data_IF_138177548696
#
_entry.id   IF_138177548696
#
_cell.length_a   1.000
_cell.length_b   1.000
_cell.length_c   1.000
_cell.angle_alpha   90.00
_cell.angle_beta   90.00
_cell.angle_gamma   90.00
#
_symmetry.space_group_name_H-M   'P 1'
#
loop_
_entity.id
_entity.type
_entity.pdbx_description
1 polymer ?
#
# COMPACT_ATOMS: atom_id res chain seq x y z
N UNK A 1 -4.90 -18.45 13.30
CA UNK A 1 -5.02 -17.96 12.88
C UNK A 1 -4.85 -17.50 11.92
N UNK A 2 -5.38 -16.80 11.95
CA UNK A 2 -5.46 -16.65 11.39
C UNK A 2 -5.68 -16.11 10.96
N UNK A 3 -6.09 -15.53 10.71
CA UNK A 3 -6.35 -14.56 10.16
C UNK A 3 -7.69 -13.90 9.76
N UNK A 4 -7.45 -14.51 9.11
CA UNK A 4 -8.87 -13.81 9.66
C UNK A 4 -9.21 -12.99 10.90
N UNK A 5 -7.58 -12.86 12.00
CA UNK A 5 -7.83 -11.91 13.00
C UNK A 5 -8.17 -10.58 12.11
N UNK A 6 -7.95 -9.78 11.02
CA UNK A 6 -7.73 -9.15 10.34
C UNK A 6 -9.42 -8.68 9.82
N UNK A 7 -10.34 -9.47 9.65
CA UNK A 7 -11.43 -9.57 9.39
C UNK A 7 -12.55 -9.55 10.57
N UNK A 8 -11.51 -10.02 11.79
CA UNK A 8 -12.58 -9.46 13.28
C UNK A 8 -12.98 -8.28 13.74
N UNK A 9 -11.71 -7.20 13.35
CA UNK A 9 -11.42 -6.35 14.19
C UNK A 9 -12.55 -5.23 13.17
N UNK A 10 -13.58 -4.69 14.02
CA UNK A 10 -14.13 -3.61 13.44
C UNK A 10 -13.15 -2.45 12.95
N UNK A 11 -13.95 -1.88 11.69
CA UNK A 11 -13.26 -1.17 11.05
C UNK A 11 -14.09 0.33 12.17
N UNK A 12 -13.14 1.97 12.07
CA UNK A 12 -13.26 2.91 12.64
C UNK A 12 -13.31 4.00 12.04
N UNK A 13 -14.31 4.39 11.02
CA UNK A 13 -14.11 5.15 10.41
C UNK A 13 -14.38 6.40 10.68
N UNK A 14 -13.49 7.57 10.71
CA UNK A 14 -13.54 8.77 11.16
C UNK A 14 -13.20 9.96 10.23
N UNK A 15 -13.61 11.00 9.97
CA UNK A 15 -13.02 11.81 8.80
C UNK A 15 -11.40 12.22 9.08
N UNK A 16 -10.86 12.21 7.86
CA UNK A 16 -9.62 12.11 8.29
C UNK A 16 -8.92 12.95 6.77
N UNK A 17 -7.84 13.66 7.37
CA UNK A 17 -7.64 14.35 6.53
C UNK A 17 -6.41 14.08 5.92
N UNK A 18 -6.23 13.53 4.57
CA UNK A 18 -5.47 12.47 3.75
C UNK A 18 -4.31 13.05 3.37
N UNK A 19 -4.10 14.28 3.44
CA UNK A 19 -3.33 14.94 2.73
C UNK A 19 -2.25 14.95 3.82
N UNK A 20 -2.59 15.34 5.08
CA UNK A 20 -1.51 15.20 6.40
C UNK A 20 -0.86 14.23 6.78
N UNK A 21 -2.12 13.18 6.89
CA UNK A 21 -1.59 11.61 6.57
C UNK A 21 -0.75 11.02 5.84
N UNK A 22 -0.63 11.73 4.43
CA UNK A 22 0.67 11.19 4.00
C UNK A 22 1.86 12.27 4.16
N UNK A 23 1.90 13.11 4.56
CA UNK A 23 3.29 14.04 5.28
C UNK A 23 3.58 13.21 6.62
N UNK A 24 2.37 12.65 7.42
CA UNK A 24 3.19 11.81 8.75
C UNK A 24 3.62 10.81 7.93
N UNK A 25 3.16 10.07 7.12
CA UNK A 25 4.09 8.94 6.89
C UNK A 25 4.89 9.12 5.81
N UNK A 26 4.95 9.97 5.20
CA UNK A 26 6.64 10.51 4.41
C UNK A 26 7.45 10.91 5.63
N UNK A 27 7.25 11.32 6.77
CA UNK A 27 8.58 11.75 7.60
C UNK A 27 8.99 10.32 8.46
N UNK A 28 7.81 9.49 8.42
CA UNK A 28 8.03 8.43 9.32
C UNK A 28 8.64 7.40 8.60
N UNK A 29 8.30 7.19 7.53
CA UNK A 29 9.41 6.15 6.66
C UNK A 29 10.69 6.85 5.91
N UNK A 30 10.79 8.16 5.91
CA UNK A 30 12.28 8.88 5.77
C UNK A 30 13.34 8.46 6.68
N UNK A 31 12.89 8.18 7.73
CA UNK A 31 13.54 7.44 8.62
C UNK A 31 14.03 6.13 8.51
N UNK A 32 13.30 5.16 8.19
CA UNK A 32 13.77 3.85 7.54
C UNK A 32 14.55 4.18 5.83
N UNK A 33 15.24 4.78 5.28
CA UNK A 33 15.32 4.75 3.71
C UNK A 33 16.62 4.48 4.50
N UNK A 34 17.69 3.68 3.52
CA UNK A 34 18.54 3.81 3.58
C UNK A 34 19.43 4.57 2.31
N UNK A 35 20.76 4.58 2.24
CA UNK A 35 21.77 5.13 1.09
C UNK A 35 21.43 5.27 0.10
N UNK A 36 21.07 5.95 -1.09
CA UNK A 36 21.16 5.56 -2.94
C UNK A 36 19.64 5.20 -3.10
N UNK A 37 18.66 5.78 -1.93
CA UNK A 37 17.34 5.76 -2.32
C UNK A 37 16.23 6.67 -1.69
N UNK A 38 15.90 7.47 -2.74
CA UNK A 38 15.08 9.00 -2.46
C UNK A 38 13.51 8.43 -2.28
N UNK A 39 13.20 9.03 -1.38
CA UNK A 39 11.68 9.13 -1.23
C UNK A 39 10.79 9.97 -1.28
N UNK A 40 9.97 10.02 -2.43
CA UNK A 40 9.39 11.58 -2.57
C UNK A 40 7.91 11.40 -2.14
N UNK A 41 7.25 12.58 -2.04
CA UNK A 41 5.57 12.57 -1.71
C UNK A 41 5.18 13.21 -3.05
N UNK A 42 4.55 12.48 -3.97
CA UNK A 42 3.91 13.05 -5.03
C UNK A 42 2.88 14.30 -4.25
N UNK A 43 3.08 15.54 -5.05
CA UNK A 43 2.06 16.86 -4.93
C UNK A 43 0.33 16.41 -5.05
N UNK A 44 -0.02 16.26 -4.06
CA UNK A 44 -1.28 15.58 -3.87
C UNK A 44 -2.56 17.14 -3.43
N UNK A 45 -3.17 16.98 -4.29
CA UNK A 45 -5.05 17.83 -3.86
C UNK A 45 -4.89 17.23 -2.73
N UNK A 46 -5.32 18.54 -2.03
CA UNK A 46 -6.45 18.71 -0.63
C UNK A 46 -7.37 17.34 -0.73
N UNK A 47 -7.65 16.75 0.33
CA UNK A 47 -8.86 15.44 0.51
C UNK A 47 -8.94 15.47 2.07
N UNK A 48 -9.85 15.27 2.01
CA UNK A 48 -10.92 15.14 3.53
C UNK A 48 -11.75 13.66 3.51
N UNK A 49 -11.50 12.39 3.51
CA UNK A 49 -12.52 11.85 3.43
C UNK A 49 -13.25 10.69 5.09
N UNK A 50 -14.00 10.11 4.68
CA UNK A 50 -13.93 8.86 6.01
C UNK A 50 -13.59 7.88 6.06
N UNK A 51 -12.24 7.58 6.70
CA UNK A 51 -11.69 6.14 6.75
C UNK A 51 -11.33 5.89 8.21
N UNK A 52 -10.80 4.39 7.99
CA UNK A 52 -9.78 4.25 9.44
C UNK A 52 -8.60 3.85 9.47
N UNK A 53 -7.72 5.79 9.93
CA UNK A 53 -6.59 5.71 10.07
C UNK A 53 -5.49 5.00 10.11
N UNK A 54 -5.44 4.19 11.45
CA UNK A 54 -4.87 3.34 11.68
C UNK A 54 -4.64 1.72 10.60
N UNK A 55 -5.68 1.51 9.87
CA UNK A 55 -5.42 0.68 8.87
C UNK A 55 -5.40 0.83 7.57
N UNK A 56 -5.47 2.12 6.66
CA UNK A 56 -4.94 2.80 6.05
C UNK A 56 -3.83 3.27 6.08
N UNK A 57 -3.00 4.01 7.39
CA UNK A 57 -1.86 3.82 7.43
C UNK A 57 -0.81 2.19 7.82
N UNK A 58 -1.45 1.33 7.86
CA UNK A 58 -0.96 0.08 8.00
C UNK A 58 -0.52 -0.55 6.61
N UNK A 59 -1.84 -0.39 5.71
CA UNK A 59 -1.94 -0.71 4.62
C UNK A 59 -0.30 0.39 3.55
N UNK A 60 -0.08 1.51 3.63
CA UNK A 60 0.71 1.84 2.80
C UNK A 60 2.50 2.08 4.02
N UNK A 61 2.02 1.94 4.86
CA UNK A 61 3.51 2.13 5.59
C UNK A 61 3.98 0.18 5.21
N UNK A 62 3.00 -0.97 4.65
CA UNK A 62 3.47 -2.18 4.39
C UNK A 62 4.08 -2.16 3.03
N UNK A 63 3.10 -1.21 2.05
CA UNK A 63 3.70 -0.78 1.20
C UNK A 63 5.31 -0.64 0.86
N UNK A 64 5.16 0.69 1.13
CA UNK A 64 6.26 1.34 1.58
C UNK A 64 7.67 0.44 2.22
N UNK A 65 7.45 -0.16 3.29
CA UNK A 65 8.62 -0.92 3.24
C UNK A 65 9.10 -2.03 2.67
N UNK A 66 8.11 -1.86 2.03
CA UNK A 66 8.45 -3.76 0.88
C UNK A 66 9.21 -2.97 -0.10
N UNK A 67 8.43 -1.57 -0.68
CA UNK A 67 9.42 -0.85 -1.65
C UNK A 67 11.00 -0.71 -1.09
N UNK A 68 11.06 -0.65 -0.10
CA UNK A 68 12.35 0.16 0.87
C UNK A 68 13.18 -1.69 0.43
N UNK A 69 12.87 -2.33 1.01
CA UNK A 69 13.25 -3.95 0.51
C UNK A 69 13.33 -4.34 -0.85
N UNK A 70 12.97 -3.76 -1.73
CA UNK A 70 12.91 -4.36 -3.22
C UNK A 70 14.14 -2.91 -3.86
N UNK A 71 14.21 -2.04 -3.83
CA UNK A 71 15.32 -1.00 -4.05
C UNK A 71 16.26 -0.37 -3.52
N UNK A 72 17.77 -1.31 -4.07
CA UNK A 72 18.69 -0.29 -3.27
C UNK A 72 19.41 0.56 -3.60
N UNK A 73 19.35 0.72 -4.72
CA UNK A 73 19.28 2.17 -5.97
C UNK A 73 18.40 3.26 -6.61
N UNK A 74 17.90 4.29 -6.18
CA UNK A 74 16.78 4.76 -7.04
C UNK A 74 15.85 5.17 -6.17
N UNK A 75 14.82 5.29 -6.68
CA UNK A 75 13.82 5.93 -5.79
C UNK A 75 12.24 5.51 -5.58
N UNK A 76 11.16 5.95 -4.66
CA UNK A 76 10.50 5.63 -4.05
C UNK A 76 9.36 6.67 -4.10
N UNK A 77 8.20 6.73 -4.91
CA UNK A 77 7.54 7.84 -4.47
C UNK A 77 6.23 7.16 -4.62
N UNK A 78 5.42 7.34 -3.44
CA UNK A 78 4.26 7.55 -3.53
C UNK A 78 2.87 8.49 -3.30
N UNK A 79 1.98 8.73 -3.38
CA UNK A 79 0.97 9.86 -3.18
C UNK A 79 -0.31 8.60 -3.18
N UNK A 80 -1.45 9.84 -3.98
CA UNK A 80 -2.86 9.64 -4.06
C UNK A 80 -3.25 10.44 -4.94
N UNK A 81 -4.26 9.83 -5.91
CA UNK A 81 -4.96 11.11 -6.94
C UNK A 81 -6.77 10.82 -6.68
N UNK A 82 -7.19 11.27 -6.54
CA UNK A 82 -8.86 11.35 -6.74
C UNK A 82 -9.61 11.06 -7.75
N UNK A 83 -10.76 10.49 -7.66
CA UNK A 83 -11.48 10.71 -8.97
C UNK A 83 -12.91 10.91 -8.06
N UNK A 84 -13.77 10.87 -9.48
CA UNK A 84 -15.44 11.50 -8.90
C UNK A 84 -15.71 10.45 -7.72
N UNK A 85 -15.37 9.22 -7.71
CA UNK A 85 -16.28 8.39 -6.21
C UNK A 85 -15.20 7.27 -5.94
N UNK A 86 -13.70 7.53 -5.89
CA UNK A 86 -12.73 6.95 -5.58
C UNK A 86 -11.35 7.98 -5.54
N UNK A 87 -10.62 7.34 -4.43
CA UNK A 87 -9.42 7.96 -4.44
C UNK A 87 -8.41 6.67 -4.57
N UNK A 88 -7.25 6.47 -5.24
CA UNK A 88 -6.40 5.76 -5.61
C UNK A 88 -5.11 6.09 -5.12
N UNK A 89 -4.39 5.02 -4.50
CA UNK A 89 -2.81 5.40 -3.36
C UNK A 89 -2.15 4.78 -4.03
N UNK A 90 -0.91 5.36 -4.31
CA UNK A 90 0.36 4.28 -4.90
C UNK A 90 1.18 4.56 -4.21
N UNK A 91 2.11 3.49 -4.79
CA UNK A 91 3.58 3.50 -4.19
C UNK A 91 3.97 2.63 -5.38
N UNK A 92 5.49 3.88 -5.71
CA UNK A 92 5.97 3.31 -7.00
C UNK A 92 7.98 2.98 -6.59
N UNK A 93 8.20 2.60 -7.32
CA UNK A 93 9.46 1.92 -7.23
C UNK A 93 10.20 1.68 -8.21
N UNK A 94 11.69 2.27 -8.01
CA UNK A 94 12.39 1.63 -9.24
C UNK A 94 13.60 0.57 -8.93
N UNK A 95 13.05 -0.54 -8.44
CA UNK A 95 13.74 -1.52 -7.93
C UNK A 95 13.77 -2.62 -9.10
N UNK A 96 14.24 -3.79 -8.44
CA UNK A 96 14.18 -4.77 -9.13
C UNK A 96 12.92 -5.32 -10.22
N UNK A 97 12.08 -4.84 -9.77
CA UNK A 97 10.77 -5.17 -10.22
C UNK A 97 10.37 -6.68 -9.76
N UNK A 98 9.30 -7.16 -10.85
CA UNK A 98 8.47 -8.51 -10.16
C UNK A 98 8.56 -9.38 -11.10
N UNK A 99 8.60 -10.75 -11.42
CA UNK A 99 8.70 -11.34 -12.83
C UNK A 99 6.86 -11.66 -12.76
N UNK A 100 6.87 -11.43 -14.55
CA UNK A 100 5.80 -11.68 -14.56
C UNK A 100 4.68 -13.06 -14.23
N UNK A 101 5.58 -14.01 -14.49
CA UNK A 101 4.73 -15.67 -13.67
C UNK A 101 4.51 -15.43 -12.21
N UNK A 102 4.91 -14.27 -11.38
CA UNK A 102 4.70 -14.17 -9.84
C UNK A 102 3.67 -13.43 -9.84
N UNK A 103 3.51 -12.38 -10.52
CA UNK A 103 2.25 -11.10 -10.09
C UNK A 103 1.32 -11.86 -9.32
N UNK A 104 0.42 -12.65 -10.24
CA UNK A 104 -0.89 -13.19 -9.83
C UNK A 104 -0.79 -13.52 -8.17
N UNK A 105 0.68 -14.20 -7.86
CA UNK A 105 0.80 -14.78 -6.48
C UNK A 105 0.79 -14.05 -5.37
N UNK A 106 1.61 -12.63 -5.82
CA UNK A 106 2.29 -12.14 -4.97
C UNK A 106 1.91 -11.65 -3.47
N UNK A 107 0.63 -11.83 -3.80
CA UNK A 107 -0.58 -11.41 -2.25
C UNK A 107 -1.37 -12.86 -1.89
N UNK A 108 -0.70 -14.15 -2.48
CA UNK A 108 -1.14 -15.24 -1.46
C UNK A 108 -0.05 -15.10 -0.31
N UNK A 109 -0.40 -15.49 0.77
CA UNK A 109 0.04 -15.74 2.08
C UNK A 109 0.49 -16.82 2.51
N UNK A 110 1.09 -17.89 1.67
CA UNK A 110 1.14 -19.03 1.49
C UNK A 110 2.39 -18.40 0.37
N UNK A 111 2.67 -18.05 -0.10
CA UNK A 111 3.64 -18.18 -1.11
C UNK A 111 4.97 -17.98 -0.93
N UNK A 112 5.62 -18.53 -1.24
CA UNK A 112 7.29 -18.57 -1.01
C UNK A 112 7.85 -18.34 -1.98
N UNK A 113 8.37 -17.00 -2.11
CA UNK A 113 9.44 -16.44 -3.31
C UNK A 113 10.83 -16.66 -3.16
N UNK A 114 11.06 -17.78 -3.01
CA UNK A 114 12.48 -17.67 -2.57
C UNK A 114 12.99 -16.33 -2.53
N UNK A 115 13.86 -15.67 -3.33
CA UNK A 115 14.90 -14.99 -1.99
C UNK A 115 13.74 -13.68 -2.36
N UNK A 116 12.65 -13.66 -3.61
CA UNK A 116 11.64 -12.12 -3.49
C UNK A 116 11.07 -12.17 -1.84
N UNK A 117 10.19 -12.80 -1.70
CA UNK A 117 9.41 -12.65 -0.48
C UNK A 117 9.63 -12.82 0.81
N UNK A 118 10.80 -13.12 0.78
CA UNK A 118 11.35 -13.60 2.26
C UNK A 118 10.43 -12.31 3.23
N UNK A 119 9.66 -12.99 4.01
CA UNK A 119 9.32 -12.06 4.99
C UNK A 119 8.19 -10.84 4.47
N UNK A 120 7.62 -10.53 3.21
CA UNK A 120 6.94 -9.70 2.27
C UNK A 120 5.74 -10.42 2.12
N UNK A 121 6.29 -11.58 1.82
CA UNK A 121 4.41 -12.28 0.93
C UNK A 121 3.58 -11.76 2.33
N UNK A 122 3.83 -12.25 3.43
CA UNK A 122 2.49 -12.20 4.60
C UNK A 122 1.81 -10.12 4.80
N UNK A 123 3.19 -9.27 4.60
CA UNK A 123 2.30 -8.17 4.36
C UNK A 123 1.72 -7.92 3.48
N UNK A 124 1.87 -8.26 2.18
CA UNK A 124 0.90 -7.94 0.86
C UNK A 124 -0.48 -8.64 1.63
N UNK A 125 -0.45 -9.80 2.30
CA UNK A 125 -1.67 -10.95 1.96
C UNK A 125 -2.60 -9.69 3.15
N UNK A 126 -1.50 -9.06 4.08
CA UNK A 126 -2.46 -8.66 4.84
C UNK A 126 -3.44 -7.41 4.76
N UNK A 127 -2.27 -6.31 3.78
CA UNK A 127 -2.94 -5.46 3.26
C UNK A 127 -4.18 -5.90 2.21
N UNK A 128 -3.99 -7.19 1.32
CA UNK A 128 -5.17 -7.20 0.57
C UNK A 128 -6.23 -7.22 1.41
N UNK A 129 -6.55 -8.16 2.33
CA UNK A 129 -6.97 -7.95 3.35
C UNK A 129 -8.06 -6.81 3.77
N UNK A 130 -7.12 -6.17 4.05
CA UNK A 130 -7.65 -4.89 4.97
C UNK A 130 -8.40 -4.21 3.17
N UNK A 131 -7.55 -3.99 2.37
CA UNK A 131 -8.10 -3.04 1.64
C UNK A 131 -9.71 -3.72 1.02
N UNK A 132 -9.60 -5.37 0.83
CA UNK A 132 -10.99 -5.16 0.83
C UNK A 132 -11.75 -4.99 1.54
N UNK A 133 -11.24 -5.48 2.83
CA UNK A 133 -12.78 -4.63 3.93
C UNK A 133 -13.16 -3.57 4.08
N UNK A 134 -11.94 -2.66 3.45
CA UNK A 134 -12.49 -1.08 3.56
C UNK A 134 -13.41 -1.45 1.82
N UNK A 135 -13.72 -1.79 0.79
CA UNK A 135 -14.19 -2.05 -0.06
C UNK A 135 -13.54 -1.53 -1.11
N UNK A 136 -12.33 -1.71 -1.16
CA UNK A 136 -11.51 -0.97 -2.48
C UNK A 136 -10.58 -2.66 -2.89
N UNK A 137 -9.91 -2.17 -3.55
CA UNK A 137 -8.99 -3.23 -4.37
C UNK A 137 -7.66 -2.76 -4.43
N UNK A 138 -6.47 -3.80 -4.61
CA UNK A 138 -5.31 -3.92 -4.63
C UNK A 138 -4.56 -4.26 -5.78
N UNK A 139 -3.84 -3.21 -6.99
CA UNK A 139 -3.25 -4.36 -8.04
C UNK A 139 -1.99 -3.65 -7.87
N UNK A 140 -1.07 -4.63 -8.62
CA UNK A 140 0.28 -3.94 -9.14
C UNK A 140 0.54 -4.28 -10.71
N UNK A 141 1.44 -3.21 -10.86
CA UNK A 141 2.03 -3.21 -12.50
C UNK A 141 3.38 -3.23 -12.34
N UNK A 142 4.32 -4.48 -12.87
CA UNK A 142 5.79 -4.08 -12.54
C UNK A 142 6.58 -4.76 -13.87
N UNK A 143 7.66 -4.57 -13.91
CA UNK A 143 8.95 -4.58 -14.88
C UNK A 143 10.06 -4.94 -14.72
N UNK A 144 10.41 -6.52 -14.89
CA UNK A 144 11.74 -6.90 -13.86
C UNK A 144 13.24 -5.63 -14.89
N UNK A 145 13.49 -4.89 -13.73
CA UNK A 145 14.47 -4.24 -13.68
C UNK A 145 14.16 -2.83 -13.80
N UNK A 146 13.11 -2.62 -13.94
CA UNK A 146 12.36 -1.28 -13.69
C UNK A 146 11.57 -1.01 -12.30
N UNK A 147 11.09 -2.11 -12.26
CA UNK A 147 10.52 -1.61 -10.50
C UNK A 147 8.78 -1.99 -11.10
N UNK A 148 8.23 -1.61 -9.92
CA UNK A 148 7.42 -2.01 -9.20
C UNK A 148 6.08 -0.64 -8.92
N UNK A 149 4.63 -0.58 -8.84
CA UNK A 149 3.75 0.34 -8.94
C UNK A 149 2.30 -0.52 -8.44
N UNK A 150 2.53 -0.56 -6.67
CA UNK A 150 1.14 -0.49 -6.02
C UNK A 150 0.24 0.43 -6.17
N UNK A 151 -0.98 -0.14 -6.07
CA UNK A 151 -2.08 1.07 -5.77
C UNK A 151 -3.39 0.49 -5.65
N UNK A 152 -4.03 1.13 -4.76
CA UNK A 152 -4.80 0.75 -3.52
C UNK A 152 -6.23 1.74 -3.87
N UNK A 153 -7.08 1.29 -4.40
CA UNK A 153 -7.82 1.77 -4.53
C UNK A 153 -9.56 2.03 -3.39
N UNK A 154 -9.82 2.94 -3.21
CA UNK A 154 -10.73 3.13 -2.01
C UNK A 154 -11.71 3.81 -2.14
N UNK A 155 -13.21 3.15 -1.57
CA UNK A 155 -14.32 4.24 -2.06
C UNK A 155 -14.09 5.70 -1.35
N UNK A 156 -14.56 6.82 -2.06
CA UNK A 156 -14.72 8.15 -1.09
C UNK A 156 -15.47 8.16 -0.11
N UNK A 157 -16.66 7.46 -0.49
CA UNK A 157 -18.02 7.26 0.62
C UNK A 157 -17.68 6.10 1.15
N UNK A 158 -17.84 6.41 2.73
CA UNK A 158 -17.70 4.76 3.41
C UNK A 158 -18.78 3.55 3.11
N UNK A 159 -18.33 2.46 2.79
CA UNK A 159 -19.11 1.28 2.03
C UNK A 159 -20.32 0.90 2.96
N UNK A 160 -21.25 0.67 2.62
CA UNK A 160 -22.17 0.66 3.67
C UNK A 160 -22.46 -0.67 3.58
N UNK A 161 -22.77 -0.99 4.92
CA UNK A 161 -22.84 -2.68 5.47
C UNK A 161 -24.26 -2.83 5.12
N UNK A 162 -24.58 -3.98 4.25
CA UNK A 162 -26.00 -4.50 4.18
C UNK A 162 -26.09 -5.04 5.84
N UNK A 163 -27.44 -4.64 6.23
CA UNK A 163 -27.84 -5.57 7.28
C UNK A 163 -28.74 -6.43 7.10
#
# INVERSE_FOLDING_TARGET
>A
LSKIESNSMPLIYKELDIGLLMKEIYSMILLRMHEGVELELYDCEELVMETDRNRLTQILTNLLTNAIKHTQEGSIRFGYKRSALSVEFFVQDSGEGIPEDKIDTIFSRFVQLDNWSKGVGLGLAICQGLVEQMGGNIRVTSRVGEGSVFYVTLPLIRPRISS
#
